data_IF_940538950512
#
_entry.id   IF_940538950512
#
_cell.length_a   1.000
_cell.length_b   1.000
_cell.length_c   1.000
_cell.angle_alpha   90.00
_cell.angle_beta   90.00
_cell.angle_gamma   90.00
#
_symmetry.space_group_name_H-M   'P 1'
#
loop_
_entity.id
_entity.type
_entity.pdbx_description
1 polymer ?
#
# COMPACT_ATOMS: atom_id res chain seq x y z
N UNK A 1 -7.48 -70.68 -2.83
CA UNK A 1 -8.22 -69.61 -3.18
C UNK A 1 -8.54 -68.40 -2.32
N UNK A 2 -7.90 -67.68 -2.05
CA UNK A 2 -7.56 -66.66 -1.45
C UNK A 2 -8.27 -65.35 -2.29
N UNK A 3 -9.14 -64.22 -1.77
CA UNK A 3 -9.49 -63.40 -2.42
C UNK A 3 -8.92 -62.30 -2.19
N UNK A 4 -8.58 -61.51 -3.60
CA UNK A 4 -7.66 -59.98 -3.87
C UNK A 4 -8.44 -58.92 -2.90
N UNK A 5 -7.34 -58.42 -2.57
CA UNK A 5 -7.47 -57.28 -2.05
C UNK A 5 -6.92 -55.80 -2.97
N UNK A 6 -7.45 -55.69 -3.78
CA UNK A 6 -7.50 -54.49 -4.65
C UNK A 6 -7.59 -53.14 -3.71
N UNK A 7 -5.95 -52.62 -3.51
CA UNK A 7 -5.86 -51.02 -2.47
C UNK A 7 -5.79 -50.47 -3.45
N UNK A 8 -7.68 -50.05 -4.00
CA UNK A 8 -7.64 -48.48 -4.65
C UNK A 8 -6.66 -47.59 -4.25
N UNK A 9 -6.01 -46.88 -4.55
CA UNK A 9 -5.14 -46.05 -4.22
C UNK A 9 -5.93 -44.84 -5.05
N UNK A 10 -6.71 -44.25 -4.10
CA UNK A 10 -7.76 -42.90 -3.99
C UNK A 10 -6.84 -42.27 -3.73
N UNK A 11 -6.32 -41.15 -4.06
CA UNK A 11 -5.24 -40.07 -3.93
C UNK A 11 -6.31 -38.84 -4.02
N UNK A 12 -6.61 -38.19 -3.05
CA UNK A 12 -8.06 -37.31 -2.67
C UNK A 12 -6.47 -36.35 -3.62
N UNK A 13 -6.89 -35.59 -4.76
CA UNK A 13 -6.39 -34.16 -4.87
C UNK A 13 -7.14 -33.47 -4.20
N UNK A 14 -6.24 -33.14 -3.12
CA UNK A 14 -6.49 -31.44 -1.72
C UNK A 14 -6.10 -30.29 -2.36
N UNK A 15 -6.89 -29.99 -3.73
CA UNK A 15 -6.26 -28.87 -4.29
C UNK A 15 -7.66 -28.12 -4.29
N UNK A 16 -8.25 -26.95 -3.20
CA UNK A 16 -9.28 -25.92 -3.32
C UNK A 16 -9.14 -25.55 -1.97
N UNK A 17 -8.74 -24.14 -2.10
CA UNK A 17 -8.68 -23.07 -1.63
C UNK A 17 -9.02 -22.61 -0.20
N UNK A 18 -8.05 -22.64 0.52
CA UNK A 18 -7.54 -21.46 1.84
C UNK A 18 -7.21 -20.39 1.58
N UNK A 19 -7.62 -19.89 0.20
CA UNK A 19 -7.38 -18.16 0.33
C UNK A 19 -8.56 -17.58 0.62
N UNK A 20 -9.49 -17.67 1.95
CA UNK A 20 -10.25 -16.67 2.79
C UNK A 20 -10.18 -17.14 4.16
N UNK A 21 -9.06 -17.46 4.57
CA UNK A 21 -9.58 -16.81 6.33
C UNK A 21 -8.13 -16.36 6.99
N UNK A 22 -7.93 -15.28 6.47
CA UNK A 22 -6.43 -14.32 7.60
C UNK A 22 -6.85 -13.02 7.74
N UNK A 23 -7.72 -12.67 7.39
CA UNK A 23 -7.96 -11.11 8.14
C UNK A 23 -7.56 -11.92 9.58
N UNK A 24 -6.38 -12.08 9.76
CA UNK A 24 -5.88 -12.02 11.69
C UNK A 24 -5.85 -11.04 11.47
N UNK A 25 -6.40 -9.80 12.42
CA UNK A 25 -6.74 -8.84 13.34
C UNK A 25 -5.70 -8.90 14.01
N UNK A 26 -3.82 -9.12 13.44
CA UNK A 26 -2.84 -8.97 14.52
C UNK A 26 -3.47 -7.59 15.05
N UNK A 27 -2.46 -7.02 16.38
CA UNK A 27 -2.82 -5.80 16.92
C UNK A 27 -2.50 -4.41 15.94
N UNK A 28 -3.89 -4.06 15.61
CA UNK A 28 -3.97 -2.62 15.04
C UNK A 28 -3.40 -1.74 16.02
N UNK A 29 -2.27 -1.52 15.23
CA UNK A 29 -1.06 -0.57 15.72
C UNK A 29 -1.33 0.30 15.39
N UNK A 30 -0.78 1.42 16.04
CA UNK A 30 -0.96 2.96 15.19
C UNK A 30 0.11 3.06 14.49
N UNK A 31 -0.20 3.95 13.37
CA UNK A 31 0.44 4.49 12.69
C UNK A 31 1.95 4.80 12.79
N UNK A 32 2.41 4.37 11.42
CA UNK A 32 3.97 4.25 11.80
C UNK A 32 4.57 6.02 12.15
N UNK A 33 5.37 6.10 13.26
CA UNK A 33 5.86 7.04 13.38
C UNK A 33 6.79 7.46 12.24
N UNK A 34 6.29 8.04 11.37
CA UNK A 34 6.92 9.02 9.88
C UNK A 34 7.78 10.00 10.74
N UNK A 35 9.37 9.88 9.87
CA UNK A 35 10.17 10.86 10.79
C UNK A 35 10.34 11.87 9.73
N UNK A 36 9.68 12.08 9.12
CA UNK A 36 9.26 13.80 7.54
C UNK A 36 7.53 13.48 7.74
N UNK A 37 7.39 14.97 7.67
CA UNK A 37 5.98 15.45 7.49
C UNK A 37 5.55 14.87 5.81
N UNK A 38 4.28 14.33 4.93
CA UNK A 38 4.34 14.11 3.69
C UNK A 38 4.20 15.37 2.94
N UNK A 39 4.72 16.44 3.29
CA UNK A 39 4.42 17.75 2.64
C UNK A 39 5.96 17.55 2.30
N UNK A 40 7.03 16.85 3.17
CA UNK A 40 8.83 16.88 3.00
C UNK A 40 9.11 15.62 1.35
N UNK A 41 7.96 15.53 1.43
CA UNK A 41 7.88 14.10 0.43
C UNK A 41 8.03 14.27 -0.98
N UNK A 42 8.69 14.01 -2.01
CA UNK A 42 8.42 13.88 -3.19
C UNK A 42 7.11 13.27 -3.62
N UNK A 43 6.36 13.71 -4.48
CA UNK A 43 5.37 13.12 -5.01
C UNK A 43 6.24 12.31 -5.95
N UNK A 44 6.34 11.26 -6.94
CA UNK A 44 6.91 10.49 -7.99
C UNK A 44 5.45 10.41 -9.07
N UNK A 45 5.04 11.29 -10.11
CA UNK A 45 4.49 10.84 -10.80
C UNK A 45 4.91 10.14 -12.44
N UNK A 46 4.10 8.62 -12.48
CA UNK A 46 4.55 7.61 -13.50
C UNK A 46 3.87 8.09 -14.86
N UNK A 47 4.61 7.33 -15.99
CA UNK A 47 4.10 7.40 -17.11
C UNK A 47 5.09 5.74 -17.83
N UNK A 48 4.34 5.45 -18.18
CA UNK A 48 3.85 3.94 -19.34
C UNK A 48 5.79 3.09 -18.27
N UNK A 49 5.62 3.14 -16.39
CA UNK A 49 6.45 2.60 -15.47
C UNK A 49 7.83 3.74 -15.36
N UNK A 50 7.71 4.46 -16.24
CA UNK A 50 8.84 5.61 -15.69
C UNK A 50 8.32 7.20 -15.15
N UNK A 51 9.37 7.10 -13.80
CA UNK A 51 9.15 8.92 -13.21
C UNK A 51 9.22 9.40 -14.44
N UNK A 52 7.82 10.62 -14.72
CA UNK A 52 8.04 11.78 -15.60
C UNK A 52 8.16 13.11 -14.61
N UNK A 53 8.02 12.90 -13.76
CA UNK A 53 7.46 14.16 -12.92
C UNK A 53 8.24 14.16 -11.53
N UNK A 54 8.82 15.13 -11.32
CA UNK A 54 8.95 14.55 -9.30
C UNK A 54 8.62 16.33 -8.53
N UNK A 55 7.39 16.36 -7.76
CA UNK A 55 7.12 17.17 -7.49
C UNK A 55 6.87 17.64 -5.52
N UNK A 56 6.88 18.40 -4.61
CA UNK A 56 6.75 18.16 -3.76
C UNK A 56 5.26 19.04 -3.40
N UNK A 57 4.47 18.04 -2.88
CA UNK A 57 3.04 18.70 -1.63
C UNK A 57 3.13 19.93 -1.54
N UNK A 58 2.16 20.76 -1.56
CA UNK A 58 2.39 22.17 -0.98
C UNK A 58 2.53 22.28 0.54
N UNK A 59 3.03 22.63 1.59
CA UNK A 59 2.73 22.42 3.00
C UNK A 59 1.21 22.74 3.35
N UNK A 60 0.44 22.16 4.20
CA UNK A 60 -0.57 22.10 4.32
C UNK A 60 -1.79 22.25 3.38
N UNK A 61 -1.46 21.20 2.05
CA UNK A 61 -2.44 21.38 0.55
C UNK A 61 -3.33 20.18 1.62
N UNK A 62 -4.40 20.48 0.86
CA UNK A 62 -5.36 19.41 1.12
C UNK A 62 -5.17 17.96 1.23
N UNK A 63 -4.07 17.95 0.06
CA UNK A 63 -3.52 16.52 -0.06
C UNK A 63 -2.93 15.77 0.91
N UNK A 64 -1.86 17.03 1.48
CA UNK A 64 -0.88 16.43 2.52
C UNK A 64 -1.42 16.44 3.79
N UNK A 65 -2.48 17.11 3.93
CA UNK A 65 -3.68 17.40 5.42
C UNK A 65 -4.37 15.37 5.21
N UNK A 66 -4.66 15.00 3.95
CA UNK A 66 -5.51 13.53 4.50
C UNK A 66 -4.61 12.96 4.23
N UNK A 67 -3.27 12.88 3.39
CA UNK A 67 -2.65 11.66 3.47
C UNK A 67 -1.67 11.79 5.15
N UNK A 68 -1.49 12.68 5.71
CA UNK A 68 -0.80 12.92 7.17
C UNK A 68 -1.56 12.04 8.28
N UNK A 69 -3.37 12.88 7.79
CA UNK A 69 -4.62 12.22 8.35
C UNK A 69 -4.48 10.79 8.60
N UNK A 70 -4.75 10.37 7.35
CA UNK A 70 -4.53 8.92 7.13
C UNK A 70 -3.51 7.88 7.53
N UNK A 71 -2.67 8.27 7.83
CA UNK A 71 -1.09 7.80 8.37
C UNK A 71 -1.23 7.95 9.74
N UNK A 72 -1.94 8.69 10.37
CA UNK A 72 -2.03 9.38 11.79
C UNK A 72 -3.12 8.12 12.58
N UNK A 73 -4.23 7.48 11.67
CA UNK A 73 -5.22 6.54 12.14
C UNK A 73 -4.52 5.03 12.18
N UNK A 74 -5.02 4.49 13.22
CA UNK A 74 -4.92 2.78 13.59
C UNK A 74 -5.29 2.17 12.50
N UNK A 75 -4.96 1.28 12.62
CA UNK A 75 -5.51 -0.58 11.32
C UNK A 75 -4.24 -0.94 10.41
N UNK A 76 -2.89 -0.18 10.90
CA UNK A 76 -1.62 -0.90 10.22
C UNK A 76 -1.64 -2.52 10.42
N UNK A 77 -1.20 -3.23 9.49
CA UNK A 77 -0.68 -4.35 9.02
C UNK A 77 0.79 -4.44 8.67
N UNK A 78 1.65 -5.29 9.36
CA UNK A 78 2.81 -5.70 8.22
C UNK A 78 2.73 -6.47 6.86
N UNK A 79 3.14 -6.06 5.30
CA UNK A 79 2.29 -7.20 4.47
C UNK A 79 4.31 -7.50 3.99
N UNK A 80 4.34 -8.47 3.42
CA UNK A 80 5.15 -9.51 2.35
C UNK A 80 4.97 -9.16 1.08
N UNK A 81 3.76 -8.30 0.40
CA UNK A 81 3.52 -8.46 -0.55
C UNK A 81 4.26 -7.73 -1.56
N UNK A 82 4.19 -7.69 -2.69
CA UNK A 82 5.03 -6.26 -3.45
C UNK A 82 3.58 -5.80 -4.36
N UNK A 83 3.81 -4.51 -3.81
CA UNK A 83 2.48 -3.51 -4.76
C UNK A 83 2.73 -3.11 -5.39
N UNK A 84 2.16 -2.68 -6.92
CA UNK A 84 2.65 -1.98 -8.35
C UNK A 84 2.03 -0.20 -7.41
N UNK A 85 2.71 0.56 -7.65
CA UNK A 85 2.92 2.03 -8.21
C UNK A 85 1.82 2.67 -8.31
N UNK A 86 1.17 3.12 -7.69
CA UNK A 86 -0.60 4.20 -8.66
C UNK A 86 -0.11 5.97 -7.83
N UNK A 87 -0.28 6.03 -7.13
CA UNK A 87 0.74 7.57 -6.58
C UNK A 87 1.66 7.11 -5.37
N UNK A 88 2.64 7.87 -5.87
CA UNK A 88 3.89 7.43 -5.00
C UNK A 88 4.79 8.08 -4.07
N UNK A 89 4.86 8.55 -3.14
CA UNK A 89 5.52 9.58 -2.34
C UNK A 89 7.01 9.43 -1.47
N UNK A 90 7.87 9.62 -2.09
CA UNK A 90 9.29 9.39 -1.42
C UNK A 90 9.89 10.27 -1.05
N UNK A 91 10.60 9.97 0.67
CA UNK A 91 11.86 10.67 1.02
C UNK A 91 13.02 11.64 -0.23
N UNK A 92 13.99 12.02 -0.10
CA UNK A 92 15.14 12.73 -0.63
C UNK A 92 16.15 11.46 -0.68
N UNK A 93 16.60 10.57 0.10
CA UNK A 93 17.14 9.19 0.41
C UNK A 93 16.43 8.41 -0.65
N UNK A 94 14.95 7.74 -0.83
CA UNK A 94 14.43 6.91 -1.46
C UNK A 94 14.49 5.94 -0.15
N UNK A 95 14.78 5.93 0.97
CA UNK A 95 14.60 5.01 1.93
C UNK A 95 13.18 4.85 2.83
N UNK A 96 12.26 5.89 2.60
CA UNK A 96 10.81 5.95 2.86
C UNK A 96 9.75 6.27 1.55
N UNK A 97 8.84 5.97 1.54
CA UNK A 97 8.23 5.35 0.47
C UNK A 97 6.91 5.24 0.73
N UNK A 98 5.67 5.96 0.08
CA UNK A 98 4.25 5.91 0.50
C UNK A 98 3.65 5.35 -0.67
N UNK A 99 2.85 4.68 -0.77
CA UNK A 99 2.14 4.62 -2.43
C UNK A 99 0.68 4.40 -1.91
N UNK A 100 -0.01 5.67 -2.51
CA UNK A 100 -1.54 5.21 -2.65
C UNK A 100 -2.27 4.62 -4.14
N UNK A 101 -3.04 3.44 -3.87
CA UNK A 101 -3.37 2.03 -4.30
C UNK A 101 -4.91 1.96 -4.01
N UNK A 102 -5.45 2.72 -5.11
CA UNK A 102 -7.01 2.39 -4.70
C UNK A 102 -7.76 2.76 -3.26
N UNK A 103 -7.65 1.82 -2.52
CA UNK A 103 -8.02 1.40 -0.84
C UNK A 103 -7.05 1.42 -0.31
N UNK A 104 -5.66 1.13 -0.53
CA UNK A 104 -4.72 0.46 -0.14
C UNK A 104 -3.80 1.67 0.46
N UNK A 105 -3.70 1.99 1.59
CA UNK A 105 -1.77 2.83 1.76
C UNK A 105 -1.21 1.61 2.33
N UNK A 106 0.51 2.13 1.38
CA UNK A 106 1.08 1.17 1.97
C UNK A 106 2.38 1.95 1.70
N UNK A 107 3.04 1.74 3.30
CA UNK A 107 4.32 2.69 3.42
C UNK A 107 5.75 1.37 3.62
N UNK A 108 6.73 1.47 2.77
CA UNK A 108 7.76 1.02 2.54
C UNK A 108 9.09 1.90 3.39
N UNK A 109 9.37 1.37 4.96
CA UNK A 109 10.36 2.31 5.69
C UNK A 109 11.59 0.91 5.76
N UNK A 110 12.74 1.98 5.01
CA UNK A 110 14.21 1.69 4.83
C UNK A 110 14.87 1.90 5.73
N UNK A 111 14.47 2.74 6.93
CA UNK A 111 16.12 3.87 7.71
C UNK A 111 16.17 3.04 8.68
N UNK A 112 15.06 1.73 8.69
CA UNK A 112 15.75 1.25 10.42
C UNK A 112 16.40 -0.68 9.52
N UNK A 113 17.47 -0.85 10.34
CA UNK A 113 18.05 -2.16 10.15
C UNK A 113 17.60 -3.13 9.02
N UNK A 114 16.38 -3.52 9.26
CA UNK A 114 15.36 -4.38 8.96
C UNK A 114 13.96 -3.23 8.03
N UNK A 115 14.40 -3.34 6.37
CA UNK A 115 13.13 -2.85 5.87
C UNK A 115 12.07 -3.29 6.20
N UNK A 116 10.76 -2.52 6.64
CA UNK A 116 9.56 -3.21 7.35
C UNK A 116 8.04 -2.38 5.91
N UNK A 117 7.61 -3.32 5.49
CA UNK A 117 6.26 -2.69 4.96
C UNK A 117 5.10 -2.99 5.31
N UNK A 118 4.35 -1.69 5.69
CA UNK A 118 3.12 -1.50 6.23
C UNK A 118 2.14 -1.10 5.62
N UNK A 119 1.15 -1.98 5.80
CA UNK A 119 -0.11 -1.46 4.56
C UNK A 119 -1.28 -1.10 5.68
N UNK A 120 -2.17 -0.46 5.10
CA UNK A 120 -3.21 0.18 5.89
C UNK A 120 -4.82 0.17 5.02
N UNK A 121 -6.08 -0.69 5.40
CA UNK A 121 -6.74 -0.73 3.97
C UNK A 121 -7.77 0.99 4.49
N UNK A 122 -7.86 1.84 3.60
CA UNK A 122 -8.73 3.18 3.65
C UNK A 122 -10.19 2.30 3.73
N UNK A 123 -11.13 3.33 4.14
CA UNK A 123 -12.23 3.28 4.06
C UNK A 123 -12.72 3.80 2.78
N UNK A 124 -13.61 3.92 2.20
CA UNK A 124 -14.21 3.96 1.03
C UNK A 124 -14.09 6.16 0.75
N UNK A 125 -14.67 6.64 2.23
CA UNK A 125 -14.56 7.86 1.98
C UNK A 125 -13.16 8.73 2.02
N UNK A 126 -12.49 7.97 3.20
CA UNK A 126 -10.85 8.23 2.82
C UNK A 126 -10.11 7.99 2.05
N UNK A 127 -10.59 6.88 1.33
CA UNK A 127 -9.36 6.62 -0.09
C UNK A 127 -10.02 8.08 -1.38
N UNK A 128 -11.78 8.05 -1.33
CA UNK A 128 -12.10 8.87 -2.08
C UNK A 128 -11.73 10.58 -2.00
N UNK A 129 -11.57 11.02 -1.03
CA UNK A 129 -11.21 12.28 -0.52
C UNK A 129 -9.36 11.96 -0.67
N UNK A 130 -8.70 11.59 -0.39
CA UNK A 130 -7.04 10.79 -0.87
C UNK A 130 -7.06 11.37 -2.14
N UNK A 131 -7.94 10.71 -3.50
CA UNK A 131 -7.97 10.80 -4.48
C UNK A 131 -8.33 11.87 -5.10
N UNK A 132 -9.11 12.57 -5.03
CA UNK A 132 -9.93 13.96 -5.23
C UNK A 132 -8.77 14.97 -4.85
N UNK A 133 -8.23 14.70 -3.58
CA UNK A 133 -7.15 16.24 -2.90
C UNK A 133 -5.76 15.87 -4.09
N UNK A 134 -5.42 14.90 -4.45
CA UNK A 134 -4.19 14.13 -5.06
C UNK A 134 -4.79 14.61 -6.56
N UNK A 135 -5.88 14.25 -7.26
CA UNK A 135 -5.87 15.25 -8.55
C UNK A 135 -5.81 16.12 -8.52
N UNK A 136 -6.89 17.15 -7.74
CA UNK A 136 -6.75 18.54 -7.66
C UNK A 136 -5.46 19.21 -7.55
N UNK A 137 -4.61 18.95 -7.00
CA UNK A 137 -3.07 18.97 -6.59
C UNK A 137 -2.40 18.57 -7.77
N UNK A 138 -2.31 17.76 -8.33
CA UNK A 138 -1.32 17.00 -9.01
C UNK A 138 -1.91 17.37 -10.49
N UNK A 139 -3.11 17.79 -10.89
CA UNK A 139 -3.77 17.67 -12.05
C UNK A 139 -4.43 16.35 -12.37
N UNK A 140 -5.30 16.23 -13.53
CA UNK A 140 -5.45 14.48 -14.26
C UNK A 140 -4.09 14.42 -14.68
N UNK A 141 -4.01 13.04 -14.53
CA UNK A 141 -2.84 12.41 -15.55
C UNK A 141 -3.25 12.36 -17.01
N UNK A 142 -3.84 13.19 -17.89
CA UNK A 142 -3.95 13.40 -19.33
C UNK A 142 -3.62 15.10 -19.11
N UNK A 143 -3.65 15.72 -18.10
CA UNK A 143 -3.09 17.18 -17.82
C UNK A 143 -1.77 17.31 -17.95
N UNK A 144 -0.83 16.53 -18.20
CA UNK A 144 0.59 16.13 -17.27
C UNK A 144 1.17 16.04 -18.90
N UNK A 145 2.42 16.94 -18.99
CA UNK A 145 2.65 17.07 -20.08
C UNK A 145 3.38 15.34 -20.92
#
# INVERSE_FOLDING_TARGET
MTPKRSVSLVVPMAVLATLAAGAVAGPLSRGPQIPVKTSELSVLVYRGGHVVERRQLAPGSEASVAIDGALSRRGWTTSFLTYAPSVYLQDSKGQFTINVSGELLIINDSTGRWPRQRIRTLDEEEARSIRRALRAELGTPSDLP
#
